data_IF_525641373859
#
_entry.id   IF_525641373859
#
_cell.length_a   1.000
_cell.length_b   1.000
_cell.length_c   1.000
_cell.angle_alpha   90.00
_cell.angle_beta   90.00
_cell.angle_gamma   90.00
#
_symmetry.space_group_name_H-M   'P 1'
#
loop_
_entity.id
_entity.type
_entity.pdbx_description
1 polymer ?
#
# COMPACT_ATOMS: atom_id res chain seq x y z
N UNK A 1 -2.76 23.22 24.63
CA UNK A 1 -1.46 22.04 25.01
C UNK A 1 -0.68 22.97 23.41
N UNK A 2 0.76 22.93 23.77
CA UNK A 2 1.58 22.83 22.95
C UNK A 2 1.92 22.15 21.48
N UNK A 3 1.41 22.36 20.58
CA UNK A 3 1.86 21.80 19.06
C UNK A 3 3.33 21.39 19.60
N UNK A 4 3.64 20.50 19.53
CA UNK A 4 4.81 19.85 19.59
C UNK A 4 5.78 20.56 17.95
N UNK A 5 6.42 21.87 17.92
CA UNK A 5 6.95 22.36 16.69
C UNK A 5 7.97 21.92 16.87
N UNK A 6 8.18 20.87 15.94
CA UNK A 6 9.35 20.62 15.66
C UNK A 6 9.83 21.12 14.44
N UNK A 7 11.24 21.57 14.16
CA UNK A 7 11.42 22.11 12.95
C UNK A 7 11.62 20.78 11.49
N UNK A 8 10.77 21.18 11.13
CA UNK A 8 10.59 20.15 9.58
C UNK A 8 11.47 20.38 8.28
N UNK A 9 12.70 19.79 8.82
CA UNK A 9 13.72 19.58 7.57
C UNK A 9 13.73 19.03 6.58
N UNK A 10 12.66 18.24 6.04
CA UNK A 10 12.10 18.26 5.33
C UNK A 10 10.93 18.92 4.72
N UNK A 11 11.07 19.99 4.81
CA UNK A 11 9.60 20.69 4.30
C UNK A 11 9.90 21.28 2.58
N UNK A 12 10.94 21.18 2.31
CA UNK A 12 10.42 22.29 0.68
C UNK A 12 10.80 20.55 -0.15
N UNK A 13 11.12 19.16 0.58
CA UNK A 13 10.72 18.05 -0.50
C UNK A 13 9.47 17.77 -0.34
N UNK A 14 8.68 17.51 0.90
CA UNK A 14 7.51 17.55 1.46
C UNK A 14 6.26 18.70 0.18
N UNK A 15 6.86 20.12 -0.12
CA UNK A 15 5.70 20.66 -0.39
C UNK A 15 6.44 20.25 -2.07
N UNK A 16 7.16 19.71 -2.62
CA UNK A 16 7.49 19.48 -3.93
C UNK A 16 6.37 17.99 -4.61
N UNK A 17 6.69 17.61 -3.69
CA UNK A 17 5.44 16.11 -3.11
C UNK A 17 4.25 16.25 -3.07
N UNK A 18 3.89 17.37 -2.50
CA UNK A 18 2.54 17.92 -2.51
C UNK A 18 1.85 18.25 -3.83
N UNK A 19 3.32 19.09 -4.53
CA UNK A 19 2.55 20.11 -5.87
C UNK A 19 2.16 18.70 -6.91
N UNK A 20 3.28 17.97 -6.58
CA UNK A 20 3.75 16.89 -7.72
C UNK A 20 1.75 15.84 -7.35
N UNK A 21 1.61 15.97 -6.09
CA UNK A 21 0.58 14.81 -6.13
C UNK A 21 -0.65 15.61 -6.46
N UNK A 22 -0.92 16.79 -6.38
CA UNK A 22 -1.92 18.21 -6.92
C UNK A 22 -1.82 18.15 -8.05
N UNK A 23 -0.63 18.14 -8.91
CA UNK A 23 -1.44 18.54 -10.28
C UNK A 23 -1.11 17.55 -11.14
N UNK A 24 -0.64 15.61 -10.42
CA UNK A 24 -1.04 14.48 -11.12
C UNK A 24 -1.79 13.79 -10.03
N UNK A 25 -3.09 14.16 -10.08
CA UNK A 25 -3.75 12.90 -9.12
C UNK A 25 -3.54 11.82 -9.51
N UNK A 26 -3.48 11.14 -10.18
CA UNK A 26 -2.69 9.65 -10.21
C UNK A 26 -1.43 9.51 -9.93
N UNK A 27 -0.53 10.64 -9.70
CA UNK A 27 0.43 10.21 -9.25
C UNK A 27 0.88 9.13 -7.59
N UNK A 28 0.29 9.09 -6.65
CA UNK A 28 0.13 8.48 -5.31
C UNK A 28 -0.83 7.50 -5.64
N UNK A 29 -1.83 7.11 -6.11
CA UNK A 29 -2.25 5.94 -6.46
C UNK A 29 -1.33 5.00 -7.30
N UNK A 30 -0.55 5.51 -8.20
CA UNK A 30 0.04 4.72 -9.19
C UNK A 30 1.56 4.14 -8.29
N UNK A 31 1.64 5.27 -6.85
CA UNK A 31 3.06 5.04 -6.49
C UNK A 31 2.55 3.91 -5.01
N UNK A 32 1.37 3.85 -4.82
CA UNK A 32 1.03 2.76 -3.91
C UNK A 32 1.04 1.43 -4.64
N UNK A 33 0.25 1.47 -5.58
CA UNK A 33 0.05 0.20 -6.54
C UNK A 33 1.54 -0.48 -6.91
N UNK A 34 2.70 0.92 -7.70
CA UNK A 34 3.49 -0.08 -7.40
C UNK A 34 4.52 -0.86 -6.30
N UNK A 35 3.79 0.11 -5.32
CA UNK A 35 4.52 -0.78 -4.16
C UNK A 35 3.97 -2.07 -3.93
N UNK A 36 2.50 -2.07 -4.18
CA UNK A 36 1.59 -3.19 -4.38
C UNK A 36 2.43 -4.42 -5.17
N UNK A 37 2.62 -4.16 -6.22
CA UNK A 37 2.91 -4.90 -7.37
C UNK A 37 4.38 -5.43 -7.38
N UNK A 38 5.14 -4.22 -6.64
CA UNK A 38 6.78 -4.90 -6.16
C UNK A 38 6.57 -6.27 -5.13
N UNK A 39 5.99 -5.54 -4.25
CA UNK A 39 5.92 -6.78 -3.28
C UNK A 39 5.14 -8.21 -3.64
N UNK A 40 4.26 -7.91 -4.78
CA UNK A 40 3.49 -9.12 -4.53
C UNK A 40 4.10 -9.79 -6.12
N UNK A 41 5.06 -9.23 -6.98
CA UNK A 41 5.27 -10.18 -8.25
C UNK A 41 6.75 -10.37 -7.59
N UNK A 42 7.63 -9.80 -6.63
CA UNK A 42 8.90 -10.49 -6.30
C UNK A 42 8.31 -11.56 -5.08
N UNK A 43 8.06 -11.51 -4.12
CA UNK A 43 6.97 -12.32 -3.48
C UNK A 43 6.61 -13.51 -4.74
N UNK A 44 5.89 -13.94 -5.53
CA UNK A 44 5.44 -14.71 -6.15
C UNK A 44 6.62 -15.52 -6.56
N UNK A 45 7.29 -14.86 -7.25
CA UNK A 45 8.64 -15.45 -8.18
C UNK A 45 9.22 -15.62 -7.35
N UNK A 46 9.72 -15.58 -6.05
CA UNK A 46 11.32 -15.61 -5.18
C UNK A 46 10.16 -16.91 -4.51
N UNK A 47 8.74 -16.98 -4.21
CA UNK A 47 8.71 -18.07 -3.70
C UNK A 47 9.26 -19.31 -4.72
N UNK A 48 8.36 -18.69 -5.93
CA UNK A 48 8.61 -20.10 -7.29
C UNK A 48 9.41 -20.50 -7.55
N UNK A 49 10.35 -19.48 -7.58
CA UNK A 49 12.09 -19.88 -7.78
C UNK A 49 12.36 -21.24 -6.92
N UNK A 50 12.18 -20.79 -5.43
CA UNK A 50 12.91 -21.58 -4.42
C UNK A 50 11.87 -22.97 -3.83
N UNK A 51 10.92 -22.58 -4.35
CA UNK A 51 10.06 -23.82 -3.67
C UNK A 51 9.33 -24.73 -5.08
N UNK A 52 9.25 -24.47 -6.14
CA UNK A 52 8.86 -24.86 -7.75
C UNK A 52 7.11 -24.60 -7.49
N UNK A 53 6.36 -23.75 -6.44
CA UNK A 53 5.13 -23.42 -6.66
C UNK A 53 4.84 -21.95 -5.75
N UNK A 54 4.11 -21.11 -6.30
CA UNK A 54 3.96 -19.87 -5.75
C UNK A 54 2.30 -20.04 -4.76
N UNK A 55 2.04 -19.10 -3.68
CA UNK A 55 1.27 -18.76 -2.85
C UNK A 55 0.08 -17.20 -3.29
N UNK A 56 -0.02 -17.50 -4.57
CA UNK A 56 -0.91 -16.18 -4.95
C UNK A 56 -1.53 -15.35 -3.72
N UNK A 57 -2.37 -16.19 -2.97
CA UNK A 57 -3.58 -15.76 -1.92
C UNK A 57 -2.30 -15.06 -0.96
N UNK A 58 -1.43 -15.94 -0.24
CA UNK A 58 -0.60 -15.24 0.64
C UNK A 58 0.56 -13.95 0.19
N UNK A 59 0.64 -14.18 -0.73
CA UNK A 59 1.54 -12.93 -1.59
C UNK A 59 0.30 -11.68 -1.65
N UNK A 60 -0.85 -12.02 -2.46
CA UNK A 60 -1.52 -10.87 -2.51
C UNK A 60 -1.93 -9.91 -1.07
N UNK A 61 -2.09 -10.49 0.11
CA UNK A 61 -2.38 -10.83 1.54
C UNK A 61 -1.38 -9.51 1.61
N UNK A 62 -0.01 -10.48 2.19
CA UNK A 62 1.20 -9.58 2.34
C UNK A 62 1.35 -8.70 1.18
N UNK A 63 1.23 -8.24 0.22
CA UNK A 63 1.93 -7.28 -0.21
C UNK A 63 0.34 -5.78 0.11
N UNK A 64 -1.08 -5.94 0.00
CA UNK A 64 -2.18 -5.12 0.82
C UNK A 64 -1.89 -4.75 1.80
N UNK A 65 -1.38 -5.96 2.89
CA UNK A 65 -1.33 -5.11 4.31
C UNK A 65 0.52 -4.60 3.72
N UNK A 66 1.54 -4.61 3.39
CA UNK A 66 2.24 -3.86 3.06
C UNK A 66 2.45 -2.54 2.55
N UNK A 67 1.09 -2.24 1.72
CA UNK A 67 0.62 -1.14 0.81
C UNK A 67 0.00 -0.09 2.03
N UNK A 68 -0.79 -0.77 2.61
CA UNK A 68 -1.45 0.03 4.08
C UNK A 68 -0.73 0.23 5.15
N UNK A 69 0.36 -0.37 4.82
CA UNK A 69 1.64 0.22 6.27
C UNK A 69 2.47 1.56 5.95
N UNK A 70 2.31 1.69 3.97
CA UNK A 70 3.49 2.76 3.59
C UNK A 70 1.99 4.07 3.87
N UNK A 71 0.51 3.08 3.08
CA UNK A 71 -0.37 4.58 3.24
C UNK A 71 -1.05 5.31 4.54
N UNK A 72 -0.90 4.54 5.42
CA UNK A 72 -1.34 5.20 6.44
C UNK A 72 -0.30 6.13 7.28
N UNK A 73 1.23 6.30 6.97
CA UNK A 73 2.10 7.47 7.70
C UNK A 73 1.48 8.64 6.73
N UNK A 74 1.06 7.93 5.40
CA UNK A 74 1.20 9.19 4.02
C UNK A 74 -0.56 10.05 4.89
N UNK A 75 -1.23 9.41 5.37
CA UNK A 75 -2.44 10.21 5.67
C UNK A 75 -2.13 11.39 6.74
N UNK A 76 -1.36 11.27 7.45
CA UNK A 76 -1.01 11.96 8.53
C UNK A 76 -0.22 13.75 7.72
N UNK A 77 0.03 13.65 6.66
CA UNK A 77 0.60 14.76 5.98
C UNK A 77 -1.01 15.57 5.16
N UNK A 78 -1.03 16.80 5.62
CA UNK A 78 -2.11 17.27 4.81
C UNK A 78 -1.56 17.70 3.31
N UNK A 79 -3.00 17.09 2.38
CA UNK A 79 -2.77 17.48 1.17
C UNK A 79 -1.84 16.47 0.21
N UNK A 80 -1.52 15.49 0.94
CA UNK A 80 -0.07 14.36 0.19
C UNK A 80 -1.10 13.27 0.04
N UNK A 81 -2.33 12.92 0.48
CA UNK A 81 -3.68 11.94 -0.25
C UNK A 81 -4.47 13.29 -0.53
N UNK A 82 -4.86 13.19 -1.84
CA UNK A 82 -5.65 14.09 -2.26
C UNK A 82 -7.29 13.82 -1.61
N UNK A 83 -8.53 14.49 -0.93
CA UNK A 83 -9.35 14.30 -0.79
C UNK A 83 -10.62 13.84 -1.81
N UNK A 84 -10.34 13.95 -2.63
CA UNK A 84 -11.09 13.83 -4.13
C UNK A 84 -11.23 12.39 -4.24
N UNK A 85 -10.07 11.53 -4.19
CA UNK A 85 -9.94 10.16 -3.87
C UNK A 85 -9.73 9.48 -3.14
N UNK A 86 -10.82 8.01 -2.81
CA UNK A 86 -11.22 7.51 -1.35
C UNK A 86 -9.66 6.30 -1.41
N UNK A 87 -8.70 7.14 -1.66
CA UNK A 87 -7.63 5.73 -1.82
C UNK A 87 -7.29 5.15 -0.79
N UNK A 88 -7.52 5.65 0.69
CA UNK A 88 -7.01 4.38 1.77
C UNK A 88 -8.33 3.61 1.61
N UNK A 89 -9.72 3.84 1.11
CA UNK A 89 -11.12 3.08 1.36
C UNK A 89 -10.35 2.08 0.71
N UNK A 90 -10.35 2.23 -0.78
CA UNK A 90 -9.46 1.30 -1.90
C UNK A 90 -8.44 0.18 -1.28
N UNK A 91 -7.73 0.88 -0.82
CA UNK A 91 -6.89 -0.04 0.03
C UNK A 91 -7.38 -0.90 1.18
N UNK A 92 -8.04 -0.16 1.55
CA UNK A 92 -8.82 -1.09 3.19
C UNK A 92 -9.52 -2.30 2.17
N UNK A 93 -10.19 -2.06 1.20
CA UNK A 93 -11.24 -3.48 0.74
C UNK A 93 -10.87 -4.01 -0.37
N UNK A 94 -9.25 -3.81 -0.44
CA UNK A 94 -8.15 -4.43 -1.37
C UNK A 94 -7.37 -5.69 -0.48
N UNK A 95 -7.04 -5.03 0.72
CA UNK A 95 -6.80 -5.73 1.90
C UNK A 95 -7.58 -7.03 2.36
N UNK A 96 -8.80 -6.10 2.39
CA UNK A 96 -9.69 -7.25 3.20
C UNK A 96 -9.86 -8.37 1.77
N UNK A 97 -10.10 -8.16 0.96
CA UNK A 97 -10.16 -9.37 -0.12
C UNK A 97 -9.37 -10.22 -0.72
N UNK A 98 -8.01 -9.54 -0.28
CA UNK A 98 -6.74 -10.70 -0.02
C UNK A 98 -6.78 -11.58 0.95
N UNK A 99 -7.71 -10.94 1.99
CA UNK A 99 -7.40 -11.99 3.35
C UNK A 99 -8.46 -13.00 3.54
N UNK A 100 -9.90 -12.68 2.85
CA UNK A 100 -10.74 -13.39 2.72
C UNK A 100 -10.34 -14.16 1.24
N UNK A 101 -9.63 -14.18 0.41
CA UNK A 101 -9.13 -14.84 -0.75
C UNK A 101 -8.16 -15.91 0.00
N UNK A 102 -6.95 -15.42 0.90
CA UNK A 102 -6.38 -16.21 1.83
C UNK A 102 -6.95 -17.45 2.35
N UNK A 103 -8.09 -17.01 3.48
CA UNK A 103 -8.68 -17.81 3.89
C UNK A 103 -9.72 -19.09 3.53
N UNK A 104 -10.39 -18.50 2.14
CA UNK A 104 -10.73 -19.14 1.18
C UNK A 104 -9.52 -20.66 0.82
N UNK A 105 -8.69 -20.28 0.44
CA UNK A 105 -7.54 -20.91 -0.55
C UNK A 105 -7.25 -22.07 1.11
N UNK A 106 -7.07 -21.67 2.44
CA UNK A 106 -6.43 -22.44 3.31
C UNK A 106 -7.92 -23.60 3.73
N UNK A 107 -8.87 -22.89 4.02
CA UNK A 107 -10.01 -23.64 4.03
C UNK A 107 -10.31 -24.97 2.73
N UNK A 108 -10.07 -24.91 1.83
CA UNK A 108 -9.95 -25.63 0.79
C UNK A 108 -8.88 -26.72 0.54
N UNK A 109 -7.77 -26.77 1.56
CA UNK A 109 -6.83 -27.04 1.87
C UNK A 109 -6.50 -28.29 3.05
N UNK A 110 -8.21 -27.96 3.69
CA UNK A 110 -7.74 -28.82 4.71
C UNK A 110 -8.77 -30.11 4.57
N UNK A 111 -9.12 -30.59 3.54
CA UNK A 111 -10.05 -31.52 3.17
C UNK A 111 -8.99 -32.95 2.66
#
# INVERSE_FOLDING_TARGET
>A
MPIYNQPNFTAGIDDALIDVAREVGAFIPMTLFFIWFVIFLGGVVAQGKRKGSSDFPMWSAIASIGTLLVALPMTLTLGLIPANVPIIAIILAVTIFSGVWLFLDRNRNEV
#
